data_IF_800733659654
#
_entry.id   IF_800733659654
#
_cell.length_a   1.000
_cell.length_b   1.000
_cell.length_c   1.000
_cell.angle_alpha   90.00
_cell.angle_beta   90.00
_cell.angle_gamma   90.00
#
_symmetry.space_group_name_H-M   'P 1'
#
loop_
_entity.id
_entity.type
_entity.pdbx_description
1 polymer ?
#
# COMPACT_ATOMS: atom_id res chain seq x y z
N UNK A 1 7.81 20.89 33.38
CA UNK A 1 6.55 19.75 32.56
C UNK A 1 7.45 18.97 31.48
N UNK A 2 8.05 17.52 31.59
CA UNK A 2 8.78 17.26 30.63
C UNK A 2 7.78 16.74 29.61
N UNK A 3 7.59 17.62 28.44
CA UNK A 3 7.28 17.19 26.78
C UNK A 3 8.10 15.41 26.71
N UNK A 4 7.27 14.81 27.57
CA UNK A 4 7.59 13.44 26.43
C UNK A 4 6.45 13.20 25.33
N UNK A 5 7.53 13.80 23.74
CA UNK A 5 7.08 13.13 22.45
C UNK A 5 6.23 12.10 22.37
N UNK A 6 4.79 11.99 22.26
CA UNK A 6 3.92 11.23 22.20
C UNK A 6 4.49 10.54 20.75
N UNK A 7 5.24 9.69 20.53
CA UNK A 7 5.57 8.91 19.33
C UNK A 7 4.98 8.20 18.54
N UNK A 8 4.44 7.90 17.24
CA UNK A 8 3.33 7.63 16.62
C UNK A 8 3.68 6.22 16.59
N UNK A 9 3.89 4.93 17.00
CA UNK A 9 3.89 3.42 17.22
C UNK A 9 4.26 2.85 15.63
N UNK A 10 5.21 2.57 15.87
CA UNK A 10 5.37 1.22 14.37
C UNK A 10 5.03 0.16 14.49
N UNK A 11 4.40 -1.16 13.86
CA UNK A 11 3.57 -2.23 14.35
C UNK A 11 4.43 -2.65 13.41
N UNK A 12 5.37 -3.88 13.54
CA UNK A 12 5.50 -4.86 12.95
C UNK A 12 5.01 -5.77 12.38
N UNK A 13 5.28 -6.60 11.25
CA UNK A 13 4.43 -7.91 10.44
C UNK A 13 3.83 -8.73 11.61
N UNK A 14 2.41 -8.47 11.65
CA UNK A 14 1.33 -9.49 12.80
C UNK A 14 2.08 -11.13 12.80
N UNK A 15 2.33 -11.40 13.74
CA UNK A 15 2.88 -12.93 13.96
C UNK A 15 3.88 -13.39 13.13
N UNK A 16 4.50 -14.18 13.73
CA UNK A 16 5.86 -14.77 13.01
C UNK A 16 5.23 -15.64 12.58
N UNK A 17 4.81 -16.40 12.50
CA UNK A 17 4.22 -17.68 12.05
C UNK A 17 3.28 -17.24 10.36
N UNK A 18 2.92 -16.23 10.32
CA UNK A 18 2.71 -15.86 8.91
C UNK A 18 3.49 -15.42 7.86
N UNK A 19 4.77 -15.48 7.80
CA UNK A 19 5.69 -15.70 6.85
C UNK A 19 5.62 -14.30 6.20
N UNK A 20 5.09 -13.40 6.45
CA UNK A 20 4.94 -11.65 5.85
C UNK A 20 3.70 -11.88 4.99
N UNK A 21 3.07 -12.43 4.96
CA UNK A 21 1.52 -12.42 4.17
C UNK A 21 0.27 -13.19 4.86
N UNK A 22 -0.46 -12.40 5.23
CA UNK A 22 -1.14 -12.33 5.70
C UNK A 22 -2.50 -12.05 5.33
N UNK A 23 -3.48 -12.70 4.81
CA UNK A 23 -5.35 -12.49 3.86
C UNK A 23 -6.32 -12.77 5.18
N UNK A 24 -7.07 -11.91 4.91
CA UNK A 24 -8.35 -12.31 6.05
C UNK A 24 -9.63 -11.22 5.48
N UNK A 25 -10.93 -11.92 5.49
CA UNK A 25 -11.90 -11.37 5.14
C UNK A 25 -12.78 -11.23 6.69
N UNK A 26 -13.47 -10.10 6.77
CA UNK A 26 -13.90 -9.77 8.40
C UNK A 26 -14.86 -8.99 8.02
N UNK A 27 -15.91 -9.19 9.32
CA UNK A 27 -16.98 -7.85 9.46
C UNK A 27 -16.42 -6.79 9.90
N UNK A 28 -17.47 -5.69 9.31
CA UNK A 28 -16.81 -4.35 9.86
C UNK A 28 -17.07 -3.90 11.50
N UNK A 29 -18.18 -4.95 11.90
CA UNK A 29 -18.54 -5.05 13.05
C UNK A 29 -17.23 -5.83 13.90
N UNK A 30 -16.65 -6.56 13.34
CA UNK A 30 -15.08 -7.41 14.14
C UNK A 30 -14.43 -6.26 14.25
N UNK A 31 -14.09 -5.60 13.61
CA UNK A 31 -13.04 -4.30 13.53
C UNK A 31 -12.73 -4.00 14.98
N UNK A 32 -11.88 -4.25 15.48
CA UNK A 32 -11.14 -3.37 17.15
C UNK A 32 -11.17 -1.87 16.81
N UNK A 33 -12.01 -1.25 16.56
CA UNK A 33 -11.86 -0.01 16.39
C UNK A 33 -11.03 0.76 17.20
N UNK A 34 -10.96 0.77 18.50
CA UNK A 34 -9.74 1.11 19.64
C UNK A 34 -8.48 0.68 19.18
N UNK A 35 -7.95 -0.02 18.18
CA UNK A 35 -6.62 -0.43 17.77
C UNK A 35 -6.60 0.37 16.40
N UNK A 36 -7.12 0.86 15.69
CA UNK A 36 -7.22 1.28 14.41
C UNK A 36 -7.28 2.40 14.59
N UNK A 37 -8.30 3.10 15.40
CA UNK A 37 -8.36 4.68 15.73
C UNK A 37 -7.15 5.14 16.09
N UNK A 38 -6.08 4.95 16.65
CA UNK A 38 -5.01 5.34 17.08
C UNK A 38 -3.76 5.80 16.10
N UNK A 39 -3.27 6.40 15.42
CA UNK A 39 -2.64 7.05 14.34
C UNK A 39 -0.73 5.97 14.85
N UNK A 40 -0.80 5.21 13.71
CA UNK A 40 0.27 4.19 13.92
C UNK A 40 1.04 4.24 12.27
N UNK A 41 2.09 3.25 12.23
CA UNK A 41 2.52 3.30 10.98
C UNK A 41 2.62 1.61 10.99
N UNK A 42 2.59 1.18 9.80
CA UNK A 42 3.25 0.10 9.82
C UNK A 42 4.57 -0.32 8.75
N UNK A 43 5.63 -1.32 9.23
CA UNK A 43 6.68 -1.89 7.90
C UNK A 43 5.84 -2.66 7.19
N UNK A 44 5.23 -3.10 6.68
CA UNK A 44 4.30 -4.08 6.18
C UNK A 44 3.18 -3.17 4.60
N UNK A 45 2.89 -3.64 3.46
CA UNK A 45 1.73 -3.00 2.69
C UNK A 45 0.95 -3.84 3.63
N UNK A 46 0.05 -2.66 3.45
CA UNK A 46 -1.71 -3.24 3.77
C UNK A 46 -2.70 -2.54 2.54
N UNK A 47 -3.33 -2.89 1.94
CA UNK A 47 -4.21 -3.22 0.80
C UNK A 47 -5.32 -3.85 1.61
N UNK A 48 -6.55 -2.51 2.03
CA UNK A 48 -8.06 -2.59 2.49
C UNK A 48 -8.77 -2.35 1.19
N UNK A 49 -9.71 -3.33 1.20
CA UNK A 49 -10.89 -3.73 0.49
C UNK A 49 -11.69 -3.52 0.74
N UNK A 50 -12.39 -2.71 0.88
CA UNK A 50 -14.15 -2.55 1.37
C UNK A 50 -15.05 -3.08 0.66
N UNK A 51 -15.63 -4.46 0.42
CA UNK A 51 -16.68 -4.74 -0.29
C UNK A 51 -18.57 -4.78 -0.09
N UNK A 52 -18.64 -4.20 0.77
CA UNK A 52 -19.50 -3.87 1.55
C UNK A 52 -19.70 -2.77 2.18
N UNK A 53 -20.20 -1.36 2.15
CA UNK A 53 -20.31 -0.43 3.40
C UNK A 53 -19.37 1.05 3.29
N UNK A 54 -19.09 1.46 4.41
CA UNK A 54 -18.48 2.94 3.96
C UNK A 54 -17.44 3.03 5.17
N UNK A 55 -16.53 4.63 4.87
CA UNK A 55 -15.74 4.48 6.05
C UNK A 55 -14.85 5.32 5.97
N UNK A 56 -14.08 5.86 6.68
CA UNK A 56 -12.87 7.15 6.01
C UNK A 56 -12.12 6.68 7.16
N UNK A 57 -10.54 6.86 6.20
CA UNK A 57 -9.09 6.37 6.92
C UNK A 57 -8.50 8.36 6.75
N UNK A 58 -7.98 8.49 7.62
CA UNK A 58 -7.19 9.10 7.50
C UNK A 58 -5.67 8.69 7.13
N UNK A 59 -4.77 8.96 6.30
CA UNK A 59 -3.35 8.75 5.37
C UNK A 59 -2.64 9.81 5.92
N UNK A 60 -1.32 9.93 6.11
CA UNK A 60 -0.28 10.86 6.28
C UNK A 60 -1.17 12.40 6.56
N UNK A 61 -2.22 12.43 7.59
CA UNK A 61 -2.31 13.53 7.55
C UNK A 61 -3.96 13.83 7.31
N UNK A 62 -4.16 13.26 5.66
CA UNK A 62 -5.61 13.63 4.96
C UNK A 62 -6.61 12.89 4.86
N UNK A 63 -7.63 12.83 4.93
CA UNK A 63 -8.74 12.22 5.43
C UNK A 63 -9.62 11.83 3.60
N UNK A 64 -9.82 10.97 4.15
CA UNK A 64 -10.39 9.73 3.02
C UNK A 64 -11.60 9.04 2.67
N UNK A 65 -12.25 9.44 2.65
CA UNK A 65 -13.73 8.60 2.47
C UNK A 65 -13.96 7.44 1.57
N UNK A 66 -14.51 6.53 1.55
CA UNK A 66 -14.46 5.15 0.70
C UNK A 66 -15.60 4.50 0.89
N UNK A 67 -16.16 3.90 0.29
CA UNK A 67 -17.30 3.35 -0.09
C UNK A 67 -17.26 2.35 -1.07
N UNK A 68 -18.18 1.46 -0.48
CA UNK A 68 -17.80 0.23 -1.22
C UNK A 68 -18.56 0.24 -2.66
N UNK A 69 -17.26 -0.76 -3.76
CA UNK A 69 -16.48 -1.63 -3.38
C UNK A 69 -15.73 -0.29 -4.10
N UNK A 70 -14.68 -0.45 -2.94
CA UNK A 70 -13.30 0.05 -2.84
C UNK A 70 -11.92 -0.43 -2.45
N UNK A 71 -10.50 -0.16 -2.88
CA UNK A 71 -9.60 -0.18 -2.10
C UNK A 71 -8.65 0.74 -1.52
N UNK A 72 -7.99 1.03 -0.51
CA UNK A 72 -7.00 1.92 0.20
C UNK A 72 -6.07 0.78 0.11
N UNK A 73 -4.60 1.59 -0.57
CA UNK A 73 -3.03 1.38 -0.43
C UNK A 73 -2.83 2.01 0.76
N UNK A 74 -1.68 1.23 1.70
CA UNK A 74 -1.17 1.92 2.59
C UNK A 74 0.06 1.96 2.73
N UNK A 75 1.35 2.35 2.16
CA UNK A 75 2.59 1.99 1.63
C UNK A 75 3.07 2.10 3.36
N UNK A 76 4.42 0.82 3.46
CA UNK A 76 5.08 0.92 4.82
C UNK A 76 5.40 2.43 5.26
N UNK A 77 5.77 2.30 6.65
CA UNK A 77 5.78 3.56 6.69
C UNK A 77 4.69 5.08 6.87
N UNK A 78 3.48 4.69 6.31
CA UNK A 78 2.44 5.85 6.16
C UNK A 78 1.86 6.39 7.31
N UNK A 79 1.55 7.12 8.16
CA UNK A 79 0.87 7.60 9.07
C UNK A 79 -0.49 6.88 8.93
N UNK A 80 -1.28 6.29 9.02
CA UNK A 80 -2.21 6.01 8.99
C UNK A 80 -3.38 5.78 10.31
N UNK A 81 -4.46 6.01 10.38
CA UNK A 81 -5.68 5.51 11.40
C UNK A 81 -7.52 5.08 10.49
N UNK A 82 -7.81 4.65 10.69
CA UNK A 82 -9.51 4.38 10.73
C UNK A 82 -10.03 5.08 11.41
N UNK A 83 -10.63 6.23 11.02
CA UNK A 83 -11.93 7.02 11.67
C UNK A 83 -13.05 6.43 12.10
N UNK A 84 -13.97 5.96 10.91
CA UNK A 84 -14.95 5.57 11.27
C UNK A 84 -15.58 4.19 10.16
N UNK A 85 -16.11 3.45 10.44
CA UNK A 85 -16.75 2.37 9.61
C UNK A 85 -18.36 2.58 9.89
N UNK A 86 -18.36 1.85 9.03
CA UNK A 86 -20.54 1.70 8.78
C UNK A 86 -20.77 0.52 7.89
N UNK A 87 -21.20 -0.66 8.44
CA UNK A 87 -21.64 -1.54 8.18
C UNK A 87 -20.80 -2.24 7.29
N UNK A 88 -21.12 -4.10 6.85
CA UNK A 88 -20.68 -4.80 5.81
C UNK A 88 -19.08 -5.32 5.77
N UNK A 89 -18.56 -5.82 4.69
CA UNK A 89 -17.35 -6.71 4.41
C UNK A 89 -16.42 -5.89 4.08
N UNK A 90 -15.10 -6.20 4.59
CA UNK A 90 -14.07 -6.10 3.99
C UNK A 90 -12.73 -7.09 3.56
N UNK A 91 -11.84 -7.35 2.89
CA UNK A 91 -10.87 -8.04 2.92
C UNK A 91 -9.64 -7.21 3.02
N UNK A 92 -8.18 -7.65 4.30
CA UNK A 92 -7.35 -7.14 4.25
C UNK A 92 -6.00 -7.77 3.74
N UNK A 93 -5.07 -7.48 3.09
CA UNK A 93 -4.19 -7.94 2.53
C UNK A 93 -2.91 -7.34 3.42
N UNK A 94 -2.01 -8.08 4.25
CA UNK A 94 -1.01 -7.46 4.94
C UNK A 94 0.18 -8.30 4.26
N UNK A 95 1.35 -7.76 3.48
CA UNK A 95 2.42 -8.55 2.92
C UNK A 95 4.18 -7.31 2.99
N UNK A 96 5.00 -8.11 2.98
CA UNK A 96 6.38 -7.78 3.71
C UNK A 96 6.73 -8.00 2.32
N UNK A 97 8.35 -6.32 1.83
CA UNK A 97 8.60 -6.54 1.07
C UNK A 97 9.03 -7.59 0.12
N UNK A 98 9.52 -8.82 1.16
CA UNK A 98 10.03 -10.01 0.25
C UNK A 98 8.76 -11.07 -0.27
N UNK A 99 7.89 -10.47 0.14
CA UNK A 99 6.89 -11.39 -0.68
C UNK A 99 6.11 -11.10 -1.46
N UNK A 100 6.52 -9.63 -1.73
CA UNK A 100 5.84 -8.36 -3.25
C UNK A 100 6.59 -8.92 -4.16
N UNK A 101 6.24 -9.10 -5.83
CA UNK A 101 6.95 -9.08 -6.64
C UNK A 101 7.89 -8.05 -6.67
N UNK A 102 9.05 -7.89 -7.13
CA UNK A 102 9.73 -6.83 -7.05
C UNK A 102 9.32 -5.14 -8.22
N UNK A 103 8.78 -5.74 -9.29
CA UNK A 103 8.56 -4.76 -10.18
C UNK A 103 6.98 -3.92 -9.03
N UNK A 104 5.99 -5.05 -8.51
CA UNK A 104 5.14 -4.38 -8.04
C UNK A 104 5.69 -3.66 -7.01
N UNK A 105 6.32 -3.87 -6.37
CA UNK A 105 7.10 -2.57 -5.26
C UNK A 105 7.91 -1.55 -5.84
N UNK A 106 8.06 -1.10 -6.82
CA UNK A 106 8.35 -0.39 -7.51
C UNK A 106 7.41 0.76 -7.94
N UNK A 107 6.12 0.29 -8.74
CA UNK A 107 4.87 0.73 -9.27
C UNK A 107 4.34 1.53 -7.77
N UNK A 108 4.30 0.67 -6.67
CA UNK A 108 3.59 0.76 -5.49
C UNK A 108 4.69 2.20 -4.56
N UNK A 109 5.74 2.18 -4.76
CA UNK A 109 6.49 3.07 -4.09
C UNK A 109 6.31 4.76 -4.71
N UNK A 110 5.93 4.80 -6.08
CA UNK A 110 5.64 5.75 -7.23
C UNK A 110 4.35 5.92 -6.85
N UNK A 111 3.24 5.38 -6.43
CA UNK A 111 1.74 5.62 -6.37
C UNK A 111 1.58 5.97 -5.21
N UNK A 112 2.17 5.93 -3.77
CA UNK A 112 1.93 6.38 -2.56
C UNK A 112 1.70 7.97 -2.54
N UNK A 113 1.15 8.64 -1.63
CA UNK A 113 -0.21 8.52 -0.86
C UNK A 113 -0.90 8.07 -2.68
N UNK A 114 -1.86 7.32 -2.33
CA UNK A 114 -2.57 6.74 -3.27
C UNK A 114 -4.18 7.34 -3.19
N UNK A 115 -4.95 7.90 -3.72
CA UNK A 115 -6.88 8.14 -3.72
C UNK A 115 -7.21 6.91 -3.37
N UNK A 116 -8.03 6.60 -2.80
CA UNK A 116 -8.75 5.30 -2.76
C UNK A 116 -9.32 4.78 -4.05
N UNK A 117 -9.00 4.02 -4.68
CA UNK A 117 -9.52 3.27 -5.77
C UNK A 117 -11.23 2.87 -5.78
N UNK A 118 -11.92 3.36 -6.48
CA UNK A 118 -13.27 3.31 -6.56
C UNK A 118 -13.63 1.72 -7.48
N UNK A 119 -14.20 0.84 -7.06
CA UNK A 119 -14.09 -0.80 -8.11
C UNK A 119 -15.43 -0.28 -9.09
N UNK A 120 -15.32 -0.48 -10.29
CA UNK A 120 -16.63 -0.88 -11.05
C UNK A 120 -17.03 -2.22 -10.49
N UNK A 121 -18.65 -2.39 -10.90
CA UNK A 121 -19.25 -3.80 -10.12
C UNK A 121 -18.13 -4.68 -11.06
N UNK A 122 -17.86 -4.78 -12.62
CA UNK A 122 -17.58 -5.95 -13.24
C UNK A 122 -16.03 -6.35 -12.65
N UNK A 123 -15.09 -5.44 -12.54
CA UNK A 123 -13.80 -5.35 -11.76
C UNK A 123 -14.21 -6.17 -10.47
N UNK A 124 -14.95 -5.62 -9.85
CA UNK A 124 -15.12 -6.19 -8.59
C UNK A 124 -15.14 -7.80 -7.87
N UNK A 125 -16.25 -8.32 -9.23
CA UNK A 125 -16.23 -9.38 -9.27
C UNK A 125 -15.42 -10.31 -9.40
N UNK A 126 -14.03 -9.96 -10.35
CA UNK A 126 -12.99 -10.44 -10.56
C UNK A 126 -11.84 -10.57 -9.54
N UNK A 127 -11.77 -9.42 -8.94
CA UNK A 127 -11.28 -9.60 -7.60
C UNK A 127 -12.05 -10.47 -6.47
N UNK A 128 -13.35 -10.60 -6.33
CA UNK A 128 -13.81 -11.28 -4.96
C UNK A 128 -13.46 -12.59 -5.38
N UNK A 129 -13.29 -13.02 -6.94
CA UNK A 129 -12.75 -14.66 -6.74
C UNK A 129 -11.99 -14.89 -6.71
N UNK A 130 -10.74 -13.68 -7.21
CA UNK A 130 -9.65 -14.04 -6.97
C UNK A 130 -9.02 -14.06 -5.03
N UNK A 131 -9.98 -13.14 -4.45
CA UNK A 131 -10.09 -12.82 -3.12
C UNK A 131 -10.02 -14.46 -2.30
N UNK A 132 -11.24 -15.01 -3.01
CA UNK A 132 -11.65 -16.48 -2.50
C UNK A 132 -10.94 -17.70 -2.89
N UNK A 133 -10.14 -17.09 -4.01
CA UNK A 133 -8.89 -18.35 -4.45
C UNK A 133 -7.74 -17.92 -3.27
N UNK A 134 -7.37 -17.19 -3.09
CA UNK A 134 -6.31 -16.79 -1.68
C UNK A 134 -6.70 -17.29 -0.64
N UNK A 135 -8.02 -16.76 0.14
CA UNK A 135 -8.60 -17.05 1.02
C UNK A 135 -8.19 -19.28 1.60
N UNK A 136 -9.15 -20.00 0.16
CA UNK A 136 -8.50 -21.56 -0.16
C UNK A 136 -7.40 -21.61 -0.02
N UNK A 137 -6.65 -20.82 -0.13
CA UNK A 137 -4.79 -21.11 0.01
C UNK A 137 -4.50 -20.70 0.84
N UNK A 138 -5.07 -19.87 1.61
CA UNK A 138 -4.13 -20.15 3.08
C UNK A 138 -5.10 -20.95 3.95
N UNK A 139 -5.91 -22.09 3.36
CA UNK A 139 -6.54 -22.79 4.57
C UNK A 139 -6.55 -24.21 4.27
N UNK A 140 -5.39 -24.45 3.39
CA UNK A 140 -5.33 -25.73 2.82
C UNK A 140 -3.87 -26.16 2.99
N UNK A 141 -3.25 -27.26 3.96
CA UNK A 141 -1.87 -27.11 4.29
C UNK A 141 -1.60 -28.44 3.09
N UNK A 142 0.05 -27.63 3.00
CA UNK A 142 0.10 -28.39 1.28
C UNK A 142 2.16 -28.38 1.30
N UNK A 143 2.98 -29.26 1.04
CA UNK A 143 4.37 -29.08 0.72
C UNK A 143 4.46 -27.55 0.09
N UNK A 144 3.83 -26.96 -0.91
CA UNK A 144 4.04 -25.41 -1.32
C UNK A 144 3.26 -24.80 -0.94
N UNK A 145 3.03 -24.74 0.43
CA UNK A 145 1.56 -23.83 1.11
C UNK A 145 1.94 -22.08 0.81
N UNK A 146 3.24 -21.92 1.06
CA UNK A 146 3.84 -20.69 1.05
C UNK A 146 3.98 -19.81 -0.35
N UNK A 147 4.25 -20.60 -0.98
CA UNK A 147 5.09 -20.57 -2.29
C UNK A 147 3.79 -19.97 -3.42
N UNK A 148 2.12 -21.15 -3.31
CA UNK A 148 1.39 -20.79 -3.94
C UNK A 148 0.78 -19.55 -3.22
N UNK A 149 0.57 -19.48 -1.94
CA UNK A 149 -0.50 -18.39 -1.06
C UNK A 149 0.41 -16.71 -1.77
N UNK A 150 1.67 -16.48 -1.77
CA UNK A 150 2.79 -15.80 -2.50
C UNK A 150 1.99 -15.74 -3.60
N UNK A 151 2.10 -16.58 -4.75
CA UNK A 151 1.77 -16.09 -5.85
C UNK A 151 0.37 -16.20 -6.16
N UNK A 152 -0.89 -16.41 -5.32
CA UNK A 152 -2.04 -15.85 -5.31
C UNK A 152 -2.04 -14.50 -5.15
N UNK A 153 -1.56 -14.38 -3.79
CA UNK A 153 -1.82 -12.68 -3.86
C UNK A 153 -0.89 -11.88 -4.04
N UNK A 154 -0.08 -12.42 -5.03
CA UNK A 154 0.42 -11.42 -6.27
C UNK A 154 -0.17 -10.96 -7.24
N UNK A 155 -0.98 -12.17 -7.46
CA UNK A 155 -1.67 -12.40 -8.75
C UNK A 155 -3.09 -10.96 -8.75
N UNK A 156 -3.45 -11.45 -7.51
CA UNK A 156 -4.57 -10.60 -6.77
C UNK A 156 -4.35 -8.87 -6.98
N UNK A 157 -2.71 -8.77 -6.23
CA UNK A 157 -2.72 -7.15 -6.24
C UNK A 157 -2.01 -6.88 -7.41
N UNK A 158 -1.45 -7.98 -8.48
CA UNK A 158 -1.34 -7.45 -9.96
C UNK A 158 -2.48 -7.09 -10.18
N UNK A 159 -3.71 -7.35 -9.96
CA UNK A 159 -4.96 -7.03 -10.46
C UNK A 159 -5.30 -5.79 -9.95
N UNK A 160 -5.51 -5.45 -8.70
CA UNK A 160 -5.12 -3.67 -7.70
C UNK A 160 -4.58 -2.95 -8.09
N UNK A 161 -3.17 -3.31 -8.43
CA UNK A 161 -2.12 -2.42 -9.06
C UNK A 161 -2.29 -2.09 -10.39
N UNK A 162 -3.01 -3.06 -11.60
CA UNK A 162 -3.63 -2.52 -12.63
C UNK A 162 -4.30 -1.61 -12.78
N UNK A 163 -5.33 -1.54 -11.97
CA UNK A 163 -6.35 -0.58 -11.87
C UNK A 163 -6.04 0.88 -11.18
N UNK A 164 -5.25 0.81 -10.40
CA UNK A 164 -4.77 1.91 -9.66
C UNK A 164 -3.61 2.90 -11.25
N UNK A 165 -2.99 1.85 -12.23
CA UNK A 165 -2.09 2.65 -13.56
C UNK A 165 -3.29 2.64 -13.90
N UNK A 166 -4.21 2.44 -14.25
CA UNK A 166 -5.74 2.79 -15.07
C UNK A 166 -6.54 4.17 -14.90
N UNK A 167 -6.52 4.25 -13.60
CA UNK A 167 -7.22 5.45 -12.84
C UNK A 167 -6.32 6.58 -12.46
N UNK A 168 -5.18 6.33 -12.83
CA UNK A 168 -3.81 7.25 -13.14
C UNK A 168 -4.10 7.79 -14.01
N UNK A 169 -4.57 9.48 -14.29
CA UNK A 169 -4.36 10.50 -15.01
C UNK A 169 -2.81 10.43 -15.44
N UNK A 170 -2.54 10.30 -16.59
CA UNK A 170 -1.84 10.70 -17.24
C UNK A 170 -1.13 11.91 -17.27
N UNK A 171 -0.28 12.26 -16.68
CA UNK A 171 0.25 13.71 -15.81
C UNK A 171 1.27 14.11 -16.91
N UNK A 172 0.60 15.33 -17.45
CA UNK A 172 1.39 16.20 -18.67
C UNK A 172 2.59 16.53 -18.07
N UNK A 173 3.41 16.00 -17.67
CA UNK A 173 4.85 16.98 -16.71
C UNK A 173 4.68 16.48 -15.20
N UNK A 174 5.68 15.89 -14.54
CA UNK A 174 5.85 15.46 -13.19
C UNK A 174 5.86 17.25 -12.94
N UNK A 175 5.27 17.61 -11.42
CA UNK A 175 5.40 18.74 -10.96
C UNK A 175 6.72 18.93 -10.68
N UNK A 176 7.72 19.81 -9.90
CA UNK A 176 8.84 19.95 -9.60
C UNK A 176 8.82 19.66 -8.09
N UNK A 177 7.71 19.73 -7.38
CA UNK A 177 7.06 19.56 -6.44
C UNK A 177 7.28 17.48 -5.83
N UNK A 178 6.74 17.09 -7.33
CA UNK A 178 6.83 15.65 -7.70
C UNK A 178 8.31 14.70 -7.53
N UNK A 179 9.31 15.53 -8.87
CA UNK A 179 10.36 15.49 -9.17
C UNK A 179 11.53 15.33 -7.45
N UNK A 180 11.23 16.99 -6.52
CA UNK A 180 11.94 16.63 -5.62
C UNK A 180 11.63 15.54 -4.57
N UNK A 181 10.39 15.37 -4.14
CA UNK A 181 9.89 13.82 -3.56
C UNK A 181 10.36 12.91 -3.58
N UNK A 182 10.54 12.59 -5.05
CA UNK A 182 11.07 11.70 -5.71
C UNK A 182 12.56 11.08 -5.61
N UNK A 183 13.53 12.27 -5.54
CA UNK A 183 15.10 12.41 -5.42
C UNK A 183 14.80 12.39 -4.27
N UNK A 184 14.34 13.30 -3.18
CA UNK A 184 14.34 12.78 -1.79
C UNK A 184 14.13 11.42 -0.97
N UNK A 185 13.37 10.51 -1.51
CA UNK A 185 13.27 9.51 -1.47
C UNK A 185 14.17 8.29 -2.20
N UNK A 186 14.89 8.37 -3.10
CA UNK A 186 15.50 7.68 -4.00
C UNK A 186 17.15 8.06 -2.75
N UNK A 187 17.38 9.24 -2.46
CA UNK A 187 18.34 9.13 -1.59
C UNK A 187 18.31 9.06 -0.10
N UNK A 188 17.15 9.19 0.18
CA UNK A 188 17.03 8.14 2.14
C UNK A 188 17.57 6.72 1.64
N UNK A 189 16.47 6.22 0.49
CA UNK A 189 17.15 4.57 0.52
C UNK A 189 18.51 4.47 0.20
N UNK A 190 19.06 4.82 -0.63
CA UNK A 190 20.66 5.08 -0.68
C UNK A 190 21.39 5.38 0.34
N UNK A 191 21.21 6.53 0.89
CA UNK A 191 22.06 7.29 1.19
C UNK A 191 21.91 7.30 2.94
N UNK A 192 20.70 6.92 3.42
CA UNK A 192 20.31 6.79 5.13
C UNK A 192 21.24 6.27 6.14
N UNK A 193 21.65 5.45 5.26
CA UNK A 193 22.42 4.45 6.98
C UNK A 193 24.12 5.24 6.93
N UNK A 194 24.48 6.22 6.40
CA UNK A 194 25.92 7.18 5.85
C UNK A 194 25.67 8.28 6.64
N UNK A 195 24.40 8.67 5.50
CA UNK A 195 24.15 10.23 5.83
C UNK A 195 22.85 10.66 7.05
N UNK A 196 23.01 10.73 8.06
CA UNK A 196 21.78 11.47 8.97
C UNK A 196 21.48 12.80 9.18
N UNK A 197 22.18 13.90 8.18
CA UNK A 197 21.60 15.63 8.33
C UNK A 197 20.46 15.60 7.61
N UNK A 198 19.86 16.05 7.96
CA UNK A 198 18.18 16.35 6.75
C UNK A 198 18.60 18.05 5.75
N UNK A 199 19.79 18.36 6.05
CA UNK A 199 20.37 19.08 5.25
C UNK A 199 20.77 18.62 4.10
N UNK A 200 21.77 17.78 3.63
CA UNK A 200 21.90 16.87 3.17
C UNK A 200 21.04 16.43 1.63
N UNK A 201 19.87 15.73 2.33
CA UNK A 201 18.95 15.35 1.80
C UNK A 201 17.70 16.95 1.05
N UNK A 202 17.70 17.66 1.89
CA UNK A 202 17.29 18.87 1.16
C UNK A 202 17.96 19.65 0.32
N UNK A 203 19.05 19.82 0.44
CA UNK A 203 20.14 20.21 -1.18
C UNK A 203 20.11 19.22 -2.11
N UNK A 204 20.33 18.15 -1.97
CA UNK A 204 20.20 16.72 -2.98
C UNK A 204 19.09 16.81 -3.86
N UNK A 205 18.19 16.46 -3.37
CA UNK A 205 16.68 16.52 -3.78
C UNK A 205 16.19 17.60 -4.56
N UNK A 206 16.68 18.32 -3.95
CA UNK A 206 16.36 20.22 -4.66
C UNK A 206 17.64 20.64 -6.25
N UNK A 207 18.57 20.20 -6.52
CA UNK A 207 19.86 20.14 -7.32
C UNK A 207 19.44 19.71 -8.42
N UNK A 208 18.84 18.14 -8.18
CA UNK A 208 18.53 17.12 -9.87
C UNK A 208 17.69 17.91 -10.82
N UNK A 209 18.29 19.00 -11.40
CA UNK A 209 17.50 19.44 -12.59
C UNK A 209 17.50 17.86 -13.91
N UNK A 210 17.96 17.12 -13.69
CA UNK A 210 18.02 15.92 -15.19
C UNK A 210 16.65 14.99 -14.29
N UNK A 211 15.65 14.57 -14.90
CA UNK A 211 14.85 13.92 -15.33
C UNK A 211 15.18 12.75 -15.69
N UNK A 212 15.33 11.36 -14.62
CA UNK A 212 15.69 10.24 -14.81
C UNK A 212 15.19 10.06 -16.30
N UNK A 213 16.03 10.14 -17.17
CA UNK A 213 15.52 9.56 -18.60
C UNK A 213 15.59 8.04 -17.99
N UNK A 214 14.72 7.30 -17.93
CA UNK A 214 13.58 6.92 -18.84
C UNK A 214 13.92 6.45 -20.39
N UNK A 215 14.34 5.59 -20.42
CA UNK A 215 14.90 5.03 -21.49
C UNK A 215 13.59 3.91 -21.92
N UNK A 216 12.83 4.68 -22.98
CA UNK A 216 11.92 4.26 -23.36
C UNK A 216 12.29 3.12 -24.28
N UNK A 217 12.58 1.94 -23.39
CA UNK A 217 12.92 0.24 -23.94
C UNK A 217 10.96 0.10 -24.87
N UNK A 218 11.09 0.43 -26.52
CA UNK A 218 10.61 -0.21 -27.20
C UNK A 218 9.18 -0.95 -26.88
N UNK A 219 7.87 -0.28 -27.50
CA UNK A 219 6.62 -0.75 -28.21
C UNK A 219 7.15 -2.00 -28.99
N UNK A 220 7.04 -2.76 -28.89
CA UNK A 220 6.83 -4.30 -29.83
C UNK A 220 5.30 -4.39 -29.76
N UNK A 221 4.98 -3.99 -31.03
CA UNK A 221 3.51 -4.35 -31.43
C UNK A 221 4.02 -5.46 -31.99
N UNK A 222 2.94 -6.66 -31.35
CA UNK A 222 2.20 -7.34 -32.13
C UNK A 222 1.17 -7.85 -31.52
#
# INVERSE_FOLDING_TARGET
>A
MSFKPKFIPINTFPNVESKGIIIEKSSVEDLHLERIRKAHRDNYHLFFILEQGSGIFEVDFQQYTIISPSVIYIQPYQVHRGISFKDGYFTVILISDENLNAEYLDLLKKMAPADPLILETKLFDVLSDAIAVCIKMKDFERKLYLSILKNSCNALIGLIISEFLKNSVPTDSQTRSEVIVSNFKFLLDEKFAAEKNPKYYAVNSSDIDHPISIQSDQVISV
#
